data_IF_967853235603
#
_entry.id   IF_967853235603
#
_cell.length_a   1.000
_cell.length_b   1.000
_cell.length_c   1.000
_cell.angle_alpha   90.00
_cell.angle_beta   90.00
_cell.angle_gamma   90.00
#
_symmetry.space_group_name_H-M   'P 1'
#
loop_
_entity.id
_entity.type
_entity.pdbx_description
1 polymer ?
#
# COMPACT_ATOMS: atom_id res chain seq x y z
N UNK A 1 21.97 5.91 -17.33
CA UNK A 1 20.62 5.37 -18.27
C UNK A 1 20.00 6.30 -18.25
N UNK A 2 19.22 6.87 -20.02
CA UNK A 2 17.83 7.81 -19.86
C UNK A 2 16.33 7.53 -19.16
N UNK A 3 16.18 8.53 -18.52
CA UNK A 3 15.14 8.17 -17.84
C UNK A 3 13.97 8.68 -18.95
N UNK A 4 13.10 7.19 -19.04
CA UNK A 4 11.90 7.61 -19.99
C UNK A 4 10.71 8.27 -19.84
N UNK A 5 10.82 9.60 -20.37
CA UNK A 5 9.39 10.18 -19.86
C UNK A 5 8.32 9.69 -19.89
N UNK A 6 7.53 9.73 -19.15
CA UNK A 6 5.82 8.75 -18.71
C UNK A 6 5.23 10.32 -18.16
N UNK A 7 3.31 10.25 -18.42
CA UNK A 7 2.79 11.28 -17.97
C UNK A 7 2.86 11.51 -16.75
N UNK A 8 2.82 13.17 -16.30
CA UNK A 8 2.88 13.45 -14.50
C UNK A 8 1.06 13.26 -14.56
N UNK A 9 0.90 12.62 -13.16
CA UNK A 9 -0.71 12.61 -13.51
C UNK A 9 -0.67 13.17 -11.85
N UNK A 10 -1.72 13.67 -11.54
CA UNK A 10 -2.69 13.87 -10.17
C UNK A 10 -3.10 12.94 -9.65
N UNK A 11 -2.60 12.48 -8.21
CA UNK A 11 -3.20 11.50 -7.37
C UNK A 11 -4.27 12.34 -6.68
N UNK A 12 -3.85 12.99 -5.79
CA UNK A 12 -5.13 13.77 -4.49
C UNK A 12 -4.72 15.54 -4.56
N UNK A 13 -5.67 16.16 -4.75
CA UNK A 13 -6.11 17.35 -4.46
C UNK A 13 -4.98 17.78 -3.31
N UNK A 14 -4.64 18.85 -3.00
CA UNK A 14 -4.09 19.39 -1.42
C UNK A 14 -5.47 19.65 -0.42
N UNK A 15 -6.46 19.43 -0.72
CA UNK A 15 -7.79 19.63 0.17
C UNK A 15 -7.95 19.07 1.50
N UNK A 16 -8.99 19.50 2.32
CA UNK A 16 -8.68 19.08 3.66
C UNK A 16 -10.11 17.64 3.90
N UNK A 17 -9.32 16.52 2.93
CA UNK A 17 -10.05 15.25 3.02
C UNK A 17 -9.36 14.37 2.83
N UNK A 18 -9.69 13.03 3.55
CA UNK A 18 -9.59 11.87 3.93
C UNK A 18 -9.15 11.50 2.27
N UNK A 19 -8.04 10.71 1.91
CA UNK A 19 -7.97 9.90 0.65
C UNK A 19 -8.79 8.99 0.59
N UNK A 20 -8.53 8.43 -0.88
CA UNK A 20 -9.83 7.68 -1.39
C UNK A 20 -9.42 6.27 -0.36
N UNK A 21 -10.48 5.32 -0.57
CA UNK A 21 -10.76 3.99 0.20
C UNK A 21 -9.89 4.21 1.54
N UNK A 22 -9.72 5.05 2.41
CA UNK A 22 -9.61 5.24 3.80
C UNK A 22 -10.27 4.33 4.51
N UNK A 23 -10.12 3.11 5.31
CA UNK A 23 -10.64 2.41 6.16
C UNK A 23 -8.82 2.01 7.68
N UNK A 24 -9.93 1.34 8.44
CA UNK A 24 -9.39 1.04 9.90
C UNK A 24 -9.62 -0.39 10.38
N UNK A 25 -9.20 -0.96 10.70
CA UNK A 25 -9.26 -2.25 11.46
C UNK A 25 -10.27 -1.85 12.40
N UNK A 26 -10.53 -0.99 13.13
CA UNK A 26 -11.34 -0.31 14.90
C UNK A 26 -12.89 -0.02 13.84
N UNK A 27 -13.76 -0.26 14.97
CA UNK A 27 -14.75 -0.49 14.76
C UNK A 27 -16.16 0.11 14.13
N UNK A 28 -15.80 1.60 13.57
CA UNK A 28 -16.61 2.28 13.06
C UNK A 28 -18.33 1.79 12.01
N UNK A 29 -17.55 0.65 11.23
CA UNK A 29 -17.86 -0.21 9.98
C UNK A 29 -18.35 -1.88 10.41
N UNK A 30 -18.58 -1.96 11.50
CA UNK A 30 -18.31 -3.61 11.58
C UNK A 30 -19.68 -4.10 11.89
N UNK A 31 -20.07 -2.96 12.88
CA UNK A 31 -21.91 -3.16 13.46
C UNK A 31 -22.97 -2.96 12.38
N UNK A 32 -23.12 -2.98 11.08
CA UNK A 32 -23.73 -2.62 9.80
C UNK A 32 -24.62 -3.45 9.14
N UNK A 33 -23.90 -4.81 9.26
CA UNK A 33 -24.47 -5.93 8.38
C UNK A 33 -25.34 -6.92 8.95
N UNK A 34 -26.31 -6.95 9.42
CA UNK A 34 -26.98 -8.35 9.44
C UNK A 34 -27.99 -9.29 8.28
N UNK A 35 -27.51 -11.11 7.67
CA UNK A 35 -27.70 -11.31 7.01
C UNK A 35 -26.92 -12.55 5.87
N UNK A 36 -25.61 -12.25 6.45
CA UNK A 36 -24.68 -13.21 6.08
C UNK A 36 -23.86 -13.57 7.28
N UNK A 37 -23.38 -15.09 7.46
CA UNK A 37 -22.37 -15.53 7.91
C UNK A 37 -21.07 -14.07 8.42
N UNK A 38 -21.41 -14.00 9.34
CA UNK A 38 -19.82 -12.69 9.45
C UNK A 38 -18.58 -13.33 9.85
N UNK A 39 -17.59 -12.90 8.82
CA UNK A 39 -16.32 -13.51 9.41
C UNK A 39 -15.83 -13.20 10.83
N UNK A 40 -14.80 -14.50 11.34
CA UNK A 40 -14.48 -14.30 12.47
C UNK A 40 -13.63 -12.64 12.67
N UNK A 41 -14.36 -12.05 14.00
CA UNK A 41 -13.38 -10.46 13.87
C UNK A 41 -12.43 -10.64 14.82
N UNK A 42 -12.39 -11.79 15.28
CA UNK A 42 -11.08 -11.82 16.18
C UNK A 42 -9.60 -11.50 15.90
N UNK A 43 -8.76 -10.69 17.34
CA UNK A 43 -7.75 -10.24 16.98
C UNK A 43 -7.63 -9.05 16.00
N UNK A 44 -8.91 -8.66 15.09
CA UNK A 44 -9.04 -7.59 14.17
C UNK A 44 -8.76 -6.22 14.81
N UNK A 45 -9.28 -5.93 15.72
CA UNK A 45 -9.03 -5.13 16.22
C UNK A 45 -7.82 -4.42 16.99
N UNK A 46 -7.01 -5.75 17.36
CA UNK A 46 -6.14 -5.88 17.75
C UNK A 46 -4.43 -5.28 16.89
N UNK A 47 -4.99 -5.21 16.04
CA UNK A 47 -4.03 -4.84 14.53
C UNK A 47 -3.21 -3.45 14.83
N UNK A 48 -4.41 -2.95 14.87
CA UNK A 48 -3.81 -1.53 14.91
C UNK A 48 -3.35 -0.38 13.12
N UNK A 49 -4.42 -0.97 12.92
CA UNK A 49 -3.92 -1.01 11.26
C UNK A 49 -4.90 0.17 10.55
N UNK A 50 -4.78 0.77 9.72
CA UNK A 50 -5.72 1.02 8.54
C UNK A 50 -4.85 1.21 6.90
N UNK A 51 -5.80 1.66 5.96
CA UNK A 51 -5.25 1.84 4.92
C UNK A 51 -6.09 2.67 4.06
N UNK A 52 -5.45 3.20 3.12
CA UNK A 52 -5.90 3.98 2.02
C UNK A 52 -5.39 4.29 0.55
N UNK A 53 -5.97 5.33 -0.76
CA UNK A 53 -5.04 5.28 -1.37
C UNK A 53 -3.88 6.85 -1.13
N UNK A 54 -3.35 6.80 -2.01
CA UNK A 54 -2.68 7.98 -2.17
C UNK A 54 -3.49 9.07 -1.02
N UNK A 55 -2.65 9.74 -0.39
CA UNK A 55 -2.85 11.03 0.32
C UNK A 55 -2.34 12.42 -0.03
N UNK A 56 -2.69 13.55 -0.24
CA UNK A 56 -1.82 14.82 -0.24
C UNK A 56 -1.78 15.43 1.63
N UNK A 57 -0.72 16.50 1.30
CA UNK A 57 -0.17 16.90 2.69
C UNK A 57 -1.31 17.05 3.57
N UNK A 58 -2.50 17.77 3.47
CA UNK A 58 -3.59 17.58 3.93
C UNK A 58 -4.34 16.36 3.91
N UNK A 59 -4.38 15.57 3.46
CA UNK A 59 -5.23 14.45 3.73
C UNK A 59 -4.39 13.60 4.33
N UNK A 60 -2.92 13.64 4.53
CA UNK A 60 -2.21 13.04 5.97
C UNK A 60 -2.45 13.33 6.92
N UNK A 61 -3.01 14.90 7.34
CA UNK A 61 -3.24 15.78 8.60
C UNK A 61 -4.53 15.12 8.83
N UNK A 62 -5.75 14.48 7.97
CA UNK A 62 -6.72 14.10 8.21
C UNK A 62 -6.73 13.20 8.44
N UNK A 63 -5.89 11.76 7.60
CA UNK A 63 -5.80 10.17 8.81
C UNK A 63 -5.19 10.26 9.81
N UNK A 64 -4.10 11.66 10.38
CA UNK A 64 -3.42 11.34 11.52
C UNK A 64 -4.74 11.75 12.73
N UNK A 65 -5.99 13.20 12.71
CA UNK A 65 -6.78 13.77 13.30
C UNK A 65 -7.89 11.99 13.56
N UNK A 66 -7.51 11.08 12.75
CA UNK A 66 -8.90 10.22 12.35
C UNK A 66 -8.29 9.09 13.65
N UNK A 67 -7.04 8.65 13.13
CA UNK A 67 -6.07 7.70 13.88
C UNK A 67 -6.09 7.83 15.74
N UNK A 68 -6.62 6.99 16.24
CA UNK A 68 -6.70 7.41 17.44
C UNK A 68 -5.21 7.05 18.61
N UNK A 69 -4.16 6.83 18.00
CA UNK A 69 -2.74 6.41 18.22
C UNK A 69 -1.89 7.89 18.03
N UNK A 70 -0.60 7.70 19.10
CA UNK A 70 0.49 8.59 18.80
C UNK A 70 1.45 8.52 18.10
N UNK A 71 1.58 6.60 17.88
CA UNK A 71 3.00 6.16 17.37
C UNK A 71 2.16 5.86 15.78
N UNK A 72 2.72 6.74 14.92
CA UNK A 72 1.93 6.15 13.35
C UNK A 72 3.07 5.60 12.25
N UNK A 73 3.38 4.63 11.87
CA UNK A 73 4.35 3.96 10.79
C UNK A 73 3.36 4.06 9.55
N UNK A 74 3.48 4.83 8.41
CA UNK A 74 3.23 5.42 7.59
C UNK A 74 4.07 3.93 6.43
N UNK A 75 2.92 2.94 5.78
CA UNK A 75 3.69 1.77 4.55
C UNK A 75 3.08 2.41 3.59
N UNK A 76 4.41 2.92 2.99
CA UNK A 76 4.20 3.37 1.26
C UNK A 76 4.37 1.72 0.51
N UNK A 77 3.38 1.52 0.10
CA UNK A 77 3.67 0.28 -0.92
C UNK A 77 3.76 0.68 -2.71
N UNK A 78 4.16 2.06 -2.81
CA UNK A 78 3.95 2.49 -4.37
C UNK A 78 5.20 2.06 -5.02
N UNK A 79 5.31 1.62 -6.07
CA UNK A 79 6.96 1.19 -7.13
C UNK A 79 6.92 2.36 -7.85
N UNK A 80 5.84 3.29 -8.23
CA UNK A 80 5.99 4.05 -9.19
C UNK A 80 6.20 5.37 -8.35
N UNK A 81 7.67 6.14 -9.24
CA UNK A 81 8.15 7.52 -8.74
C UNK A 81 6.98 8.30 -8.27
N UNK A 82 6.71 9.09 -7.33
CA UNK A 82 5.65 9.81 -6.77
C UNK A 82 6.11 10.88 -5.95
N UNK A 83 5.50 11.84 -5.30
CA UNK A 83 5.90 13.09 -4.40
C UNK A 83 4.68 13.78 -4.77
N UNK A 84 5.33 14.92 -4.08
CA UNK A 84 4.37 16.58 -3.92
C UNK A 84 4.68 17.38 -4.91
N UNK A 85 4.19 18.12 -4.96
CA UNK A 85 3.81 19.61 -5.42
C UNK A 85 2.88 20.42 -4.79
N UNK A 86 3.56 21.75 -4.12
CA UNK A 86 2.51 22.19 -2.81
C UNK A 86 1.55 21.49 -2.28
N UNK A 87 1.78 20.19 -1.57
CA UNK A 87 1.21 19.34 -1.09
C UNK A 87 -0.27 18.26 -2.02
N UNK A 88 -0.27 19.25 -3.10
CA UNK A 88 -1.08 18.30 -4.22
C UNK A 88 0.20 16.22 -4.64
N UNK A 89 -0.73 15.43 -4.23
CA UNK A 89 -0.24 13.92 -4.39
C UNK A 89 0.27 13.68 -5.93
N UNK A 90 0.91 13.54 -6.87
CA UNK A 90 1.61 13.32 -7.78
C UNK A 90 2.43 12.10 -8.41
N UNK A 91 2.34 11.22 -9.66
CA UNK A 91 3.13 10.64 -9.76
C UNK A 91 3.55 10.43 -11.51
N UNK A 92 4.40 9.61 -11.65
CA UNK A 92 5.02 9.30 -12.65
C UNK A 92 4.45 7.93 -13.85
N UNK A 93 3.18 8.07 -14.20
CA UNK A 93 2.55 7.11 -14.93
C UNK A 93 2.76 6.80 -15.97
N UNK A 94 3.70 5.37 -16.13
CA UNK A 94 4.00 4.59 -17.30
C UNK A 94 2.32 3.72 -17.62
N UNK A 95 2.30 2.71 -18.61
CA UNK A 95 1.75 1.80 -19.28
C UNK A 95 1.54 0.39 -17.84
N UNK A 96 -0.05 0.65 -17.20
CA UNK A 96 -0.13 -0.43 -16.22
C UNK A 96 0.68 0.35 -14.71
N UNK A 97 0.95 1.28 -14.86
CA UNK A 97 1.59 2.00 -13.66
C UNK A 97 3.37 0.99 -13.53
N UNK A 98 3.74 0.64 -14.42
CA UNK A 98 4.83 -0.55 -14.58
C UNK A 98 6.72 0.25 -14.73
N UNK A 99 6.24 1.75 -14.91
CA UNK A 99 7.29 2.79 -15.28
C UNK A 99 9.12 1.66 -14.58
N UNK A 100 9.11 1.53 -13.36
CA UNK A 100 9.72 1.07 -12.37
C UNK A 100 10.04 -0.42 -11.80
N UNK A 101 8.95 -1.35 -12.66
CA UNK A 101 9.34 -2.67 -12.85
C UNK A 101 10.65 -2.95 -13.13
N UNK A 102 10.66 -4.08 -12.49
CA UNK A 102 12.04 -4.86 -12.45
C UNK A 102 13.52 -3.88 -11.54
N UNK A 103 12.91 -2.48 -11.29
CA UNK A 103 14.47 -1.62 -10.91
C UNK A 103 14.89 -1.85 -9.63
N UNK A 104 15.34 -1.84 -8.83
CA UNK A 104 16.12 -2.31 -7.66
C UNK A 104 15.40 -0.73 -6.92
N UNK A 105 16.08 -0.98 -5.37
CA UNK A 105 15.07 -0.01 -4.30
C UNK A 105 16.12 1.57 -4.58
N UNK A 106 17.35 1.58 -5.08
CA UNK A 106 18.14 2.23 -5.15
C UNK A 106 17.67 2.94 -6.50
N UNK A 107 17.62 2.51 -7.77
CA UNK A 107 17.13 2.97 -8.83
C UNK A 107 15.73 3.58 -9.16
N UNK A 108 15.06 3.08 -8.44
CA UNK A 108 13.53 3.77 -7.97
C UNK A 108 13.69 5.31 -7.23
N UNK A 109 14.44 5.04 -5.75
CA UNK A 109 14.61 6.41 -5.67
C UNK A 109 15.64 7.60 -6.17
N UNK A 110 16.55 7.10 -7.02
CA UNK A 110 17.08 7.82 -7.94
C UNK A 110 15.99 8.48 -8.80
N UNK A 111 15.76 7.21 -9.69
CA UNK A 111 14.57 8.00 -10.66
C UNK A 111 13.60 9.09 -10.17
N UNK A 112 13.04 8.69 -8.88
CA UNK A 112 12.15 9.64 -8.32
C UNK A 112 12.77 11.18 -7.73
N UNK A 113 13.80 10.77 -7.42
CA UNK A 113 14.96 12.15 -6.90
C UNK A 113 14.83 13.12 -8.26
N UNK A 114 15.38 12.51 -9.42
CA UNK A 114 15.51 13.17 -10.23
C UNK A 114 14.20 14.18 -10.83
N UNK A 115 13.00 12.84 -10.99
CA UNK A 115 12.09 13.52 -11.88
C UNK A 115 11.15 14.34 -10.57
N UNK A 116 11.51 14.57 -9.14
CA UNK A 116 11.26 15.63 -8.12
C UNK A 116 12.26 16.65 -8.65
N UNK A 117 13.68 16.83 -8.23
CA UNK A 117 14.56 17.83 -8.69
C UNK A 117 14.07 18.51 -10.20
N UNK A 118 13.46 17.96 -11.07
CA UNK A 118 13.16 18.71 -12.60
C UNK A 118 12.04 19.52 -12.35
N UNK A 119 10.95 18.93 -11.89
CA UNK A 119 9.74 19.35 -11.65
C UNK A 119 9.95 21.00 -10.31
N UNK A 120 11.02 20.93 -9.50
CA UNK A 120 11.36 22.20 -8.82
C UNK A 120 12.27 23.04 -9.35
N UNK A 121 12.36 22.84 -10.62
CA UNK A 121 13.38 24.10 -12.06
C UNK A 121 12.30 24.14 -12.70
N UNK A 122 11.44 23.91 -12.56
CA UNK A 122 10.35 24.30 -13.88
C UNK A 122 8.99 25.43 -13.18
N UNK A 123 8.60 26.49 -12.99
CA UNK A 123 7.81 27.65 -12.61
C UNK A 123 6.39 26.49 -13.30
N UNK A 124 6.37 26.19 -13.59
CA UNK A 124 5.34 25.44 -14.24
C UNK A 124 5.21 24.12 -15.12
N UNK A 125 4.15 23.11 -14.39
CA UNK A 125 4.21 22.07 -14.87
C UNK A 125 3.04 21.70 -15.49
N UNK A 126 3.02 20.42 -16.57
CA UNK A 126 1.72 20.22 -17.09
C UNK A 126 1.21 19.03 -16.28
N UNK A 127 -0.14 18.50 -16.32
CA UNK A 127 -0.81 17.67 -15.51
C UNK A 127 -1.49 16.59 -16.69
N UNK A 128 -1.09 15.92 -16.21
CA UNK A 128 -2.12 14.91 -17.88
C UNK A 128 -3.22 13.36 -16.87
N UNK A 129 -4.06 13.32 -18.17
CA UNK A 129 -5.25 12.92 -17.50
C UNK A 129 -4.86 11.37 -17.40
N UNK A 130 -5.04 10.48 -16.91
CA UNK A 130 -4.07 8.96 -16.35
C UNK A 130 -4.83 7.91 -17.10
N UNK A 131 -6.03 8.25 -18.46
CA UNK A 131 -6.72 7.46 -19.03
C UNK A 131 -6.56 7.41 -20.49
N UNK A 132 -6.71 9.23 -21.11
CA UNK A 132 -6.13 9.42 -22.21
C UNK A 132 -4.63 9.88 -22.49
N UNK A 133 -4.29 10.39 -21.23
CA UNK A 133 -2.68 10.73 -21.23
C UNK A 133 -2.77 12.33 -22.37
N UNK A 134 -3.85 12.85 -22.37
CA UNK A 134 -3.82 14.44 -22.51
C UNK A 134 -3.56 15.28 -21.42
N UNK A 135 -2.77 16.46 -21.91
CA UNK A 135 -2.82 17.39 -21.09
C UNK A 135 -4.59 17.78 -20.55
N UNK A 136 -4.25 17.76 -18.72
CA UNK A 136 -5.86 18.01 -17.84
C UNK A 136 -5.36 19.61 -17.43
N UNK A 137 -4.77 19.81 -17.03
CA UNK A 137 -4.08 20.84 -15.98
C UNK A 137 -3.01 21.21 -15.92
N UNK A 138 -2.51 22.56 -15.52
CA UNK A 138 -0.86 22.99 -15.21
C UNK A 138 -1.18 23.97 -13.84
N UNK A 139 0.43 23.20 -13.18
CA UNK A 139 0.54 23.79 -11.89
C UNK A 139 1.89 24.85 -11.68
N UNK A 140 1.72 25.76 -11.02
CA UNK A 140 2.64 26.93 -10.70
C UNK A 140 3.59 25.86 -9.51
N UNK A 141 4.74 25.86 -9.51
CA UNK A 141 5.47 24.63 -8.85
C UNK A 141 5.75 25.91 -7.30
N UNK A 142 5.82 25.88 -6.21
CA UNK A 142 6.28 26.57 -4.96
C UNK A 142 7.31 25.85 -4.54
N UNK A 143 6.88 24.07 -4.16
CA UNK A 143 7.47 23.64 -3.73
C UNK A 143 7.28 22.11 -3.86
N UNK A 144 8.48 21.12 -3.64
CA UNK A 144 8.02 20.13 -4.62
C UNK A 144 9.25 19.08 -3.22
N UNK A 145 8.16 17.60 -2.86
CA UNK A 145 9.11 17.42 -1.87
C UNK A 145 8.54 15.86 -1.97
N UNK A 146 9.57 14.54 -1.21
CA UNK A 146 9.37 13.15 -1.18
C UNK A 146 7.96 12.88 0.08
N UNK A 147 7.76 11.63 -0.68
CA UNK A 147 6.46 10.91 0.80
C UNK A 147 7.14 11.33 2.20
N UNK A 148 8.79 10.55 1.87
CA UNK A 148 9.87 10.41 3.46
C UNK A 148 9.59 12.04 3.92
N UNK A 149 10.30 13.06 3.04
CA UNK A 149 10.17 14.61 3.92
C UNK A 149 8.65 14.58 4.21
N UNK A 150 7.84 14.58 3.42
CA UNK A 150 6.51 14.75 4.18
C UNK A 150 5.84 14.47 5.55
N UNK A 151 6.21 12.89 5.92
CA UNK A 151 6.00 12.51 7.00
C UNK A 151 7.11 12.71 7.79
N UNK A 152 7.92 12.81 7.84
CA UNK A 152 9.22 12.69 8.42
C UNK A 152 9.28 14.10 9.25
N UNK A 153 8.65 14.88 8.48
CA UNK A 153 8.58 16.67 8.78
C UNK A 153 7.47 16.63 9.86
N UNK A 154 6.66 15.93 10.04
CA UNK A 154 5.28 15.74 10.73
C UNK A 154 5.85 14.54 12.33
N UNK A 155 7.06 14.15 12.13
CA UNK A 155 7.57 13.51 13.46
C UNK A 155 7.23 11.79 13.06
N UNK A 156 6.31 11.59 12.33
CA UNK A 156 6.07 10.50 12.16
C UNK A 156 7.14 8.94 11.23
N UNK A 157 7.30 7.68 11.71
CA UNK A 157 8.03 6.46 10.64
C UNK A 157 7.04 6.76 9.30
N UNK A 158 8.26 6.93 8.47
CA UNK A 158 8.19 6.30 7.11
C UNK A 158 8.87 5.19 6.84
N UNK A 159 8.05 4.27 5.72
CA UNK A 159 8.62 2.92 5.49
C UNK A 159 7.98 3.14 4.16
N UNK A 160 8.95 2.72 3.22
CA UNK A 160 9.00 2.62 1.59
C UNK A 160 8.80 1.20 1.21
N UNK A 161 8.29 0.11 1.19
CA UNK A 161 8.16 -1.25 0.29
C UNK A 161 7.37 -1.34 -1.23
N UNK A 162 8.84 -1.33 -2.13
CA UNK A 162 8.06 -1.19 -3.54
C UNK A 162 7.34 -1.98 -4.15
N UNK A 163 6.00 -2.00 -3.91
CA UNK A 163 5.23 -3.14 -4.65
C UNK A 163 4.58 -2.57 -6.26
N UNK A 164 5.22 -3.50 -7.05
CA UNK A 164 4.42 -3.27 -8.55
C UNK A 164 3.24 -3.24 -8.42
N UNK A 165 2.34 -2.32 -9.45
CA UNK A 165 0.66 -2.56 -9.62
C UNK A 165 0.45 -3.62 -9.65
N UNK A 166 -0.78 -4.06 -9.91
CA UNK A 166 -1.69 -5.10 -10.48
C UNK A 166 -1.22 -6.78 -9.85
N UNK A 167 0.13 -6.94 -9.31
CA UNK A 167 1.03 -8.12 -9.32
C UNK A 167 0.79 -8.38 -8.10
N UNK A 168 1.18 -9.70 -7.99
CA UNK A 168 1.63 -10.32 -6.36
C UNK A 168 2.88 -9.47 -6.10
N UNK A 169 2.98 -9.30 -4.77
CA UNK A 169 4.72 -8.90 -4.24
C UNK A 169 5.54 -10.16 -4.56
N UNK A 170 6.94 -9.47 -4.86
CA UNK A 170 8.36 -10.28 -5.01
C UNK A 170 8.25 -10.83 -3.74
N UNK A 171 9.36 -12.26 -3.87
CA UNK A 171 9.64 -12.65 -2.56
C UNK A 171 10.61 -11.66 -2.12
N UNK A 172 11.45 -10.98 -2.30
CA UNK A 172 12.23 -10.31 -2.01
C UNK A 172 11.94 -9.01 -0.84
N UNK A 173 10.74 -8.31 -1.34
CA UNK A 173 9.96 -7.24 -1.00
C UNK A 173 8.91 -8.10 0.46
N UNK A 174 8.65 -9.28 0.20
CA UNK A 174 7.85 -10.10 1.46
C UNK A 174 8.86 -10.47 2.48
N UNK A 175 9.79 -10.61 2.46
CA UNK A 175 11.13 -10.90 3.11
C UNK A 175 11.23 -9.30 4.08
N UNK A 176 11.40 -8.41 3.33
CA UNK A 176 11.80 -7.61 3.85
C UNK A 176 10.32 -6.73 5.04
N UNK A 177 9.34 -7.19 4.40
CA UNK A 177 8.01 -7.03 4.97
C UNK A 177 8.15 -7.75 6.07
N UNK A 178 8.37 -8.94 6.61
CA UNK A 178 8.87 -9.63 7.61
C UNK A 178 9.38 -9.53 8.46
N UNK A 179 11.04 -8.60 8.15
CA UNK A 179 11.78 -8.09 8.15
C UNK A 179 11.11 -6.81 9.21
N UNK A 180 10.71 -6.27 8.45
CA UNK A 180 10.05 -4.71 9.48
C UNK A 180 9.32 -5.38 10.91
N UNK A 181 8.38 -6.20 10.42
CA UNK A 181 7.76 -6.88 11.40
C UNK A 181 7.83 -7.41 12.58
N UNK A 182 9.45 -8.08 12.27
CA UNK A 182 10.13 -8.49 13.52
C UNK A 182 11.03 -7.20 14.21
N UNK A 183 11.46 -6.40 13.09
CA UNK A 183 12.12 -5.36 13.98
C UNK A 183 11.49 -4.31 14.71
N UNK A 184 10.34 -4.27 14.64
CA UNK A 184 9.74 -3.15 15.40
C UNK A 184 8.42 -4.01 16.54
N UNK A 185 8.72 -5.30 16.75
CA UNK A 185 8.07 -6.00 17.57
C UNK A 185 6.61 -6.33 17.33
N UNK A 186 6.03 -6.14 16.08
CA UNK A 186 4.83 -6.02 15.57
C UNK A 186 3.86 -7.12 15.77
N UNK A 187 4.26 -8.28 16.00
CA UNK A 187 3.40 -9.66 16.57
C UNK A 187 2.70 -9.61 17.79
N UNK A 188 3.49 -8.54 18.93
CA UNK A 188 3.07 -8.39 20.48
C UNK A 188 1.50 -8.00 20.34
N UNK A 189 1.12 -8.22 21.42
CA UNK A 189 -0.68 -8.18 21.46
C UNK A 189 -0.85 -6.20 21.42
N UNK A 190 0.33 -5.34 22.45
CA UNK A 190 0.59 -4.10 22.18
C UNK A 190 1.99 -3.48 21.18
N UNK A 191 2.11 -3.63 20.42
CA UNK A 191 3.65 -3.39 19.40
C UNK A 191 3.93 -1.58 19.52
N UNK A 192 2.48 -0.81 20.53
CA UNK A 192 2.73 0.37 20.69
C UNK A 192 3.01 1.27 19.51
N UNK A 193 2.66 0.40 17.92
CA UNK A 193 2.38 1.51 16.48
C UNK A 193 1.18 1.41 16.21
N UNK A 194 0.83 2.11 15.38
CA UNK A 194 -0.25 2.16 14.03
C UNK A 194 0.05 2.07 12.90
N UNK A 195 -0.52 0.98 12.06
CA UNK A 195 0.65 0.63 10.73
C UNK A 195 -0.46 1.35 10.22
N UNK A 196 -0.27 2.59 8.74
CA UNK A 196 -1.00 2.57 8.08
C UNK A 196 -0.59 2.33 6.44
N UNK A 197 -1.34 1.52 5.75
CA UNK A 197 -0.92 1.05 4.30
C UNK A 197 -1.60 1.63 3.46
N UNK A 198 -0.46 2.17 2.59
CA UNK A 198 -1.16 3.11 1.41
C UNK A 198 -0.60 2.34 -0.25
N UNK A 199 -1.11 2.70 -0.98
CA UNK A 199 -1.08 2.57 -2.49
C UNK A 199 -1.44 3.55 -3.59
N UNK A 200 -1.47 3.97 -4.77
CA UNK A 200 -2.30 4.88 -5.80
C UNK A 200 -3.85 4.72 -5.29
N UNK A 201 -4.17 3.29 -5.09
CA UNK A 201 -5.85 3.54 -5.35
C UNK A 201 -6.41 3.17 -4.11
N UNK A 202 -5.56 2.82 -2.66
CA UNK A 202 -6.18 1.94 -1.74
C UNK A 202 -6.62 0.56 -1.96
N UNK A 203 -6.43 -0.49 -2.82
CA UNK A 203 -7.26 -1.55 -3.27
C UNK A 203 -6.18 -2.76 -3.48
N UNK A 204 -5.73 -2.90 -4.47
CA UNK A 204 -4.55 -4.15 -4.53
C UNK A 204 -3.67 -4.39 -3.68
N UNK A 205 -2.50 -3.48 -3.55
CA UNK A 205 -1.51 -3.74 -2.95
C UNK A 205 -1.56 -3.35 -1.43
N UNK A 206 -2.68 -2.26 -0.76
CA UNK A 206 -3.00 -2.24 0.34
C UNK A 206 -4.26 -3.14 0.71
N UNK A 207 -4.90 -3.43 0.23
CA UNK A 207 -5.65 -4.98 0.89
C UNK A 207 -4.90 -6.22 0.97
N UNK A 208 -3.90 -6.30 -0.03
CA UNK A 208 -2.87 -7.93 0.73
C UNK A 208 -2.17 -7.65 1.55
N UNK A 209 -1.35 -6.38 1.70
CA UNK A 209 -0.36 -5.85 2.95
C UNK A 209 -1.14 -6.12 4.29
N UNK A 210 -2.27 -5.66 4.30
CA UNK A 210 -3.13 -5.37 5.65
C UNK A 210 -3.33 -6.82 5.72
N UNK A 211 -3.66 -7.48 4.97
CA UNK A 211 -4.42 -9.32 5.23
C UNK A 211 -3.25 -9.62 5.54
N UNK A 212 -1.84 -10.01 4.92
CA UNK A 212 -0.87 -10.34 5.29
C UNK A 212 -0.49 -9.78 6.45
N UNK A 213 -0.34 -8.81 7.00
CA UNK A 213 -0.20 -8.76 9.04
C UNK A 213 -0.94 -8.87 9.22
N UNK A 214 -2.61 -9.28 9.07
CA UNK A 214 -3.25 -9.89 9.85
C UNK A 214 -3.07 -11.41 9.89
N UNK A 215 -2.68 -11.74 9.18
CA UNK A 215 -2.49 -13.36 8.19
C UNK A 215 -1.28 -13.94 9.65
N UNK A 216 -0.47 -12.33 9.79
CA UNK A 216 0.70 -12.93 10.58
C UNK A 216 0.41 -12.65 12.51
N UNK A 217 -0.44 -12.02 12.67
CA UNK A 217 -1.15 -12.12 13.93
C UNK A 217 -1.72 -13.17 14.27
N UNK A 218 -2.68 -13.53 12.95
CA UNK A 218 -4.49 -13.77 13.63
C UNK A 218 -4.58 -15.31 13.25
N UNK A 219 -3.30 -15.85 11.94
CA UNK A 219 -3.61 -17.16 11.11
C UNK A 219 -3.97 -18.31 11.61
N UNK A 220 -3.26 -18.26 13.20
CA UNK A 220 -3.80 -19.70 14.30
C UNK A 220 -4.97 -19.59 14.86
N UNK A 221 -5.79 -18.09 14.88
CA UNK A 221 -6.96 -18.42 15.20
C UNK A 221 -8.49 -18.18 14.22
N UNK A 222 -7.81 -17.45 13.08
CA UNK A 222 -9.25 -16.66 12.03
C UNK A 222 -8.36 -17.52 10.84
N UNK A 223 -9.49 -18.11 10.14
CA UNK A 223 -9.62 -18.68 8.98
C UNK A 223 -9.40 -17.77 8.03
N UNK A 224 -8.20 -18.35 7.17
CA UNK A 224 -8.15 -17.94 5.54
C UNK A 224 -9.36 -16.57 4.99
N UNK A 225 -10.25 -17.86 4.83
CA UNK A 225 -11.08 -16.72 4.06
C UNK A 225 -11.92 -15.80 4.62
N UNK A 226 -12.16 -16.15 6.04
CA UNK A 226 -12.54 -14.89 7.34
C UNK A 226 -11.50 -13.52 7.27
N UNK A 227 -10.24 -13.66 6.93
CA UNK A 227 -9.63 -12.76 6.69
C UNK A 227 -9.68 -12.06 5.43
N UNK A 228 -9.44 -12.72 4.53
CA UNK A 228 -9.59 -12.33 2.97
C UNK A 228 -11.32 -11.33 2.98
N UNK A 229 -12.85 -11.81 3.81
CA UNK A 229 -13.60 -11.54 3.57
C UNK A 229 -13.82 -10.13 4.53
N UNK A 230 -13.30 -10.15 5.95
CA UNK A 230 -13.28 -9.23 6.72
C UNK A 230 -13.04 -7.89 6.11
N UNK A 231 -11.25 -7.84 5.62
CA UNK A 231 -10.60 -7.27 5.26
C UNK A 231 -11.88 -6.56 3.65
N UNK A 232 -12.80 -7.30 2.76
CA UNK A 232 -13.25 -6.63 1.82
C UNK A 232 -14.17 -5.93 2.73
N UNK A 233 -15.30 -6.70 4.01
CA UNK A 233 -16.30 -5.78 4.79
C UNK A 233 -15.62 -4.15 4.96
N UNK A 234 -14.38 -4.49 5.39
CA UNK A 234 -14.38 -2.81 6.03
C UNK A 234 -13.80 -1.39 4.83
N UNK A 235 -14.08 -2.28 3.78
CA UNK A 235 -13.49 -1.37 2.25
C UNK A 235 -12.58 -1.74 1.78
N UNK A 236 -11.75 -2.84 1.93
CA UNK A 236 -10.55 -3.14 1.07
C UNK A 236 -11.28 -3.82 -0.17
N UNK A 237 -10.29 -4.28 -1.40
CA UNK A 237 -10.71 -5.19 -2.47
C UNK A 237 -10.63 -6.57 -1.75
N UNK A 238 -12.09 -7.10 -2.31
CA UNK A 238 -12.44 -8.54 -2.02
C UNK A 238 -11.20 -9.41 -3.08
N UNK A 239 -10.54 -9.85 -2.74
CA UNK A 239 -9.26 -10.64 -2.89
C UNK A 239 -9.57 -11.74 -4.01
N UNK A 240 -11.11 -12.06 -3.51
CA UNK A 240 -11.18 -14.14 -4.23
C UNK A 240 -11.97 -13.36 -5.48
N UNK A 241 -12.70 -12.30 -5.49
CA UNK A 241 -13.16 -12.16 -6.66
C UNK A 241 -12.11 -11.37 -8.08
N UNK A 242 -12.17 -12.64 -9.15
CA UNK A 242 -11.57 -12.34 -10.21
C UNK A 242 -11.82 -11.21 -11.19
N UNK A 243 -11.26 -10.58 -11.81
CA UNK A 243 -11.59 -9.38 -12.74
C UNK A 243 -12.40 -10.55 -13.96
N UNK A 244 -12.69 -9.84 -14.67
CA UNK A 244 -13.40 -10.31 -16.29
C UNK A 244 -12.51 -11.05 -17.28
N UNK A 245 -12.49 -12.12 -17.68
CA UNK A 245 -11.88 -12.98 -18.63
C UNK A 245 -10.98 -12.06 -19.73
N UNK A 246 -11.75 -11.19 -20.06
CA UNK A 246 -10.93 -10.20 -20.89
C UNK A 246 -10.45 -9.54 -20.43
N UNK A 247 -9.89 -9.26 -19.22
CA UNK A 247 -9.72 -8.34 -18.53
C UNK A 247 -7.70 -8.70 -18.39
N UNK A 248 -6.62 -7.97 -19.36
CA UNK A 248 -5.40 -7.79 -18.68
C UNK A 248 -4.93 -8.22 -17.55
N UNK A 249 -5.38 -7.75 -16.39
CA UNK A 249 -5.24 -8.61 -14.59
C UNK A 249 -6.06 -9.26 -14.72
N UNK A 250 -6.10 -10.48 -15.42
CA UNK A 250 -7.35 -11.80 -15.02
C UNK A 250 -5.97 -12.95 -14.25
N UNK A 251 -5.22 -12.78 -15.09
CA UNK A 251 -3.87 -14.01 -14.90
C UNK A 251 -3.52 -13.47 -13.20
N UNK A 252 -3.06 -12.48 -13.19
CA UNK A 252 -2.23 -11.51 -12.38
C UNK A 252 -3.21 -12.05 -10.74
N UNK A 253 -4.47 -12.17 -11.33
CA UNK A 253 -5.44 -12.43 -9.83
C UNK A 253 -5.17 -13.86 -9.60
N UNK A 254 -5.33 -14.87 -10.06
CA UNK A 254 -5.33 -15.95 -9.78
C UNK A 254 -3.56 -16.17 -8.81
N UNK A 255 -2.30 -15.59 -9.49
CA UNK A 255 -1.08 -15.71 -8.81
C UNK A 255 -1.32 -15.17 -7.32
N UNK A 256 -2.06 -13.58 -7.38
CA UNK A 256 -2.19 -13.29 -6.11
C UNK A 256 -2.75 -13.95 -5.25
N UNK A 257 -3.91 -14.33 -5.39
CA UNK A 257 -4.66 -15.46 -4.49
C UNK A 257 -4.05 -16.83 -4.28
N UNK A 258 -3.21 -17.33 -5.03
CA UNK A 258 -2.39 -18.23 -4.85
C UNK A 258 -1.17 -17.99 -4.01
N UNK A 259 -0.87 -16.85 -3.93
CA UNK A 259 0.15 -16.34 -2.97
C UNK A 259 -0.46 -16.00 -1.66
N UNK A 260 -1.53 -15.91 -1.76
CA UNK A 260 -1.87 -14.93 -0.30
C UNK A 260 -2.74 -16.51 0.49
N UNK A 261 -2.55 -17.51 0.05
CA UNK A 261 -2.98 -18.57 0.53
C UNK A 261 -1.28 -19.14 0.66
N UNK A 262 -0.40 -19.66 0.32
CA UNK A 262 0.72 -19.93 0.45
C UNK A 262 0.92 -19.27 1.69
N UNK A 263 1.15 -17.78 1.67
CA UNK A 263 1.38 -16.65 2.63
C UNK A 263 0.98 -17.16 3.83
N UNK A 264 -0.40 -17.39 4.03
CA UNK A 264 -1.39 -18.00 4.96
C UNK A 264 -0.43 -19.39 5.31
N UNK A 265 -0.35 -19.93 4.89
CA UNK A 265 0.24 -21.28 4.89
C UNK A 265 1.40 -21.21 5.79
N UNK A 266 2.54 -20.11 5.21
CA UNK A 266 3.49 -20.00 5.77
C UNK A 266 3.65 -19.34 7.37
N UNK A 267 2.63 -18.67 7.42
CA UNK A 267 2.48 -17.81 8.83
C UNK A 267 1.94 -18.93 10.04
N UNK A 268 0.91 -20.12 9.85
CA UNK A 268 0.45 -21.38 10.32
C UNK A 268 2.18 -22.22 10.24
N UNK A 269 3.23 -22.11 9.29
CA UNK A 269 4.26 -22.87 9.63
C UNK A 269 5.20 -22.62 10.52
N UNK A 270 4.90 -21.22 10.61
CA UNK A 270 6.15 -20.14 11.06
C UNK A 270 5.63 -19.73 12.09
N UNK A 271 4.54 -19.86 12.84
CA UNK A 271 4.23 -19.01 14.04
C UNK A 271 4.96 -17.32 14.58
N UNK A 272 6.39 -17.81 14.57
CA UNK A 272 7.28 -16.69 15.38
C UNK A 272 8.03 -16.11 14.26
N UNK A 273 8.08 -16.02 12.83
CA UNK A 273 8.74 -15.50 11.70
C UNK A 273 10.35 -15.96 11.41
N UNK A 274 10.55 -17.28 12.01
CA UNK A 274 11.88 -18.14 12.14
C UNK A 274 12.36 -17.93 10.96
N UNK A 275 12.04 -19.08 9.91
CA UNK A 275 12.46 -19.13 8.70
C UNK A 275 11.63 -17.75 7.84
N UNK A 276 12.99 -17.51 6.93
CA UNK A 276 12.51 -16.57 5.87
C UNK A 276 11.58 -16.82 4.73
N UNK A 277 10.67 -15.88 4.42
CA UNK A 277 9.56 -16.30 3.45
C UNK A 277 10.10 -16.90 2.19
N UNK A 278 11.40 -16.28 1.47
CA UNK A 278 11.91 -16.54 0.56
C UNK A 278 12.47 -18.38 0.39
N UNK A 279 12.76 -18.71 1.51
CA UNK A 279 13.57 -20.04 2.05
C UNK A 279 12.60 -20.81 2.31
N UNK A 280 11.23 -20.48 2.64
CA UNK A 280 10.02 -21.10 2.58
C UNK A 280 9.28 -21.79 1.25
N UNK A 281 9.23 -20.51 0.81
CA UNK A 281 7.99 -21.06 -0.64
C UNK A 281 9.17 -21.91 -1.70
N UNK A 282 10.69 -21.44 -1.56
CA UNK A 282 11.50 -22.39 -2.36
C UNK A 282 11.18 -23.53 -2.51
N UNK A 283 10.74 -24.12 -1.14
CA UNK A 283 10.50 -25.66 -0.81
C UNK A 283 9.39 -26.56 -1.14
N UNK A 284 8.21 -25.50 -1.85
CA UNK A 284 7.05 -25.66 -2.30
C UNK A 284 7.26 -25.70 -4.10
N UNK A 285 8.53 -25.37 -4.99
CA UNK A 285 8.13 -25.43 -5.93
C UNK A 285 8.73 -26.73 -5.88
N UNK A 286 9.64 -27.28 -5.87
CA UNK A 286 10.57 -28.63 -6.04
C UNK A 286 9.51 -29.25 -5.23
#
# INVERSE_FOLDING_TARGET
MPIKEVPLILNMENLEDLPKNFRMTTPCYLHKHSNHSLPSLEGLLNLNASASGQFSANGLIQILKTIPYNRIMVIDLREESHGFINGMAVSWYGERNWHNKEKTFEEIKWDENERLQKLLKNQQVHLYDKYTFNPSSSVHVKEVYTENDLICKMGIHHVRLPLTDHVKPGDKQVDSFIELIKAYHLTQENPGYWLHFHCAAGRGRSTALIAMYDMIRNASKVSFKDILKRHAMIGGKDLTAPFEANDWRYPYHFERLEFMKNFYKYCLDNPNLEQNWSSWISKLKY
#
